data_IF_436376211332
#
_entry.id   IF_436376211332
#
_cell.length_a   1.000
_cell.length_b   1.000
_cell.length_c   1.000
_cell.angle_alpha   90.00
_cell.angle_beta   90.00
_cell.angle_gamma   90.00
#
_symmetry.space_group_name_H-M   'P 1'
#
loop_
_entity.id
_entity.type
_entity.pdbx_description
1 polymer ?
#
# COMPACT_ATOMS: atom_id res chain seq x y z
N UNK A 1 -31.52 12.89 -15.49
CA UNK A 1 -30.34 12.00 -16.08
C UNK A 1 -30.92 10.94 -15.54
N UNK A 2 -31.22 9.93 -15.93
CA UNK A 2 -31.02 8.18 -15.91
C UNK A 2 -29.88 7.51 -15.23
N UNK A 3 -30.31 6.35 -14.92
CA UNK A 3 -29.52 5.67 -14.14
C UNK A 3 -28.00 5.28 -14.85
N UNK A 4 -28.27 4.70 -16.16
CA UNK A 4 -27.00 4.76 -17.17
C UNK A 4 -26.21 5.79 -17.08
N UNK A 5 -27.16 6.90 -17.50
CA UNK A 5 -26.15 8.50 -17.43
C UNK A 5 -25.61 8.68 -16.76
N UNK A 6 -25.91 8.63 -15.05
CA UNK A 6 -25.03 8.66 -13.83
C UNK A 6 -23.88 7.71 -13.57
N UNK A 7 -24.15 6.40 -13.57
CA UNK A 7 -22.91 5.70 -14.07
C UNK A 7 -21.84 6.17 -14.42
N UNK A 8 -22.24 6.63 -16.28
CA UNK A 8 -21.18 7.10 -16.94
C UNK A 8 -20.34 7.67 -16.43
N UNK A 9 -21.40 9.14 -15.75
CA UNK A 9 -20.64 10.22 -15.47
C UNK A 9 -19.63 9.86 -14.09
N UNK A 10 -20.37 9.03 -13.05
CA UNK A 10 -19.03 8.71 -11.85
C UNK A 10 -18.03 8.03 -12.13
N UNK A 11 -18.31 6.88 -13.13
CA UNK A 11 -17.28 6.44 -13.72
C UNK A 11 -15.94 7.13 -14.81
N UNK A 12 -16.67 8.22 -14.90
CA UNK A 12 -15.71 9.05 -15.36
C UNK A 12 -14.75 9.71 -15.11
N UNK A 13 -15.75 10.89 -13.79
CA UNK A 13 -15.09 11.25 -12.80
C UNK A 13 -14.15 10.35 -11.86
N UNK A 14 -14.57 9.23 -11.48
CA UNK A 14 -13.85 8.66 -10.56
C UNK A 14 -12.35 7.96 -11.32
N UNK A 15 -12.06 7.72 -12.68
CA UNK A 15 -11.18 7.94 -13.75
C UNK A 15 -10.53 8.99 -14.04
N UNK A 16 -10.90 9.98 -13.77
CA UNK A 16 -10.18 11.46 -13.96
C UNK A 16 -10.01 11.75 -12.39
N UNK A 17 -10.22 11.42 -10.95
CA UNK A 17 -9.97 12.16 -10.38
C UNK A 17 -8.75 11.56 -9.78
N UNK A 18 -9.11 9.57 -9.91
CA UNK A 18 -7.73 8.65 -10.02
C UNK A 18 -6.00 9.55 -10.84
N UNK A 19 -6.85 9.10 -11.83
CA UNK A 19 -5.29 10.26 -12.85
C UNK A 19 -5.05 11.43 -12.27
N UNK A 20 -5.85 11.85 -11.65
CA UNK A 20 -5.39 13.33 -11.23
C UNK A 20 -4.42 13.03 -9.67
N UNK A 21 -5.14 12.57 -8.85
CA UNK A 21 -4.47 11.78 -7.77
C UNK A 21 -3.18 11.45 -7.79
N UNK A 22 -2.96 10.17 -8.51
CA UNK A 22 -1.53 9.62 -9.19
C UNK A 22 -0.44 10.90 -9.33
N UNK A 23 -0.98 11.83 -9.98
CA UNK A 23 -0.20 12.67 -11.05
C UNK A 23 0.15 13.81 -9.30
N UNK A 24 -0.82 14.02 -8.74
CA UNK A 24 -0.50 14.80 -7.94
C UNK A 24 0.31 14.74 -6.59
N UNK A 25 0.25 13.50 -6.64
CA UNK A 25 1.52 12.51 -5.58
C UNK A 25 2.56 12.15 -5.81
N UNK A 26 2.89 12.09 -7.52
CA UNK A 26 3.65 11.83 -8.24
C UNK A 26 5.05 13.35 -8.27
N UNK A 27 4.51 14.62 -8.58
CA UNK A 27 4.73 15.74 -8.65
C UNK A 27 5.47 16.14 -6.78
N UNK A 28 4.53 15.99 -5.79
CA UNK A 28 4.62 16.25 -4.67
C UNK A 28 5.11 15.48 -3.79
N UNK A 29 5.61 14.14 -4.22
CA UNK A 29 6.09 13.44 -2.67
C UNK A 29 7.32 14.00 -2.79
N UNK A 30 7.60 14.44 -2.08
CA UNK A 30 8.71 14.88 -1.48
C UNK A 30 9.26 14.06 0.43
N UNK A 31 9.69 13.09 0.00
CA UNK A 31 10.35 12.28 0.87
C UNK A 31 11.06 10.66 0.43
N UNK A 32 11.69 10.01 1.30
CA UNK A 32 12.57 9.03 1.02
C UNK A 32 11.70 7.93 0.55
N UNK A 33 10.14 7.92 0.86
CA UNK A 33 9.48 7.03 0.29
C UNK A 33 8.17 7.75 -0.41
N UNK A 34 7.99 8.06 -1.94
CA UNK A 34 7.33 8.09 -2.88
C UNK A 34 5.68 7.32 -2.10
N UNK A 35 4.79 7.85 -2.71
CA UNK A 35 3.63 7.47 -2.40
C UNK A 35 3.51 6.49 -3.41
N UNK A 36 4.16 6.04 -4.84
CA UNK A 36 4.03 4.84 -5.40
C UNK A 36 4.99 3.84 -5.01
N UNK A 37 5.47 3.88 -4.14
CA UNK A 37 6.55 2.92 -3.13
C UNK A 37 5.83 2.61 -2.06
N UNK A 38 4.62 3.29 -1.57
CA UNK A 38 3.90 3.08 -0.36
C UNK A 38 3.07 2.08 -0.88
N UNK A 39 2.34 1.97 -1.70
CA UNK A 39 1.54 1.01 -1.90
C UNK A 39 1.85 -0.47 -2.81
N UNK A 40 2.83 0.20 -3.61
CA UNK A 40 3.59 -1.21 -4.34
C UNK A 40 4.76 -1.80 -3.94
N UNK A 41 5.07 -1.89 -2.59
CA UNK A 41 6.54 -2.22 -2.29
C UNK A 41 6.90 -1.94 -1.01
N UNK A 42 7.90 -1.29 -0.91
CA UNK A 42 8.74 -0.94 0.29
C UNK A 42 7.95 -0.22 1.28
N UNK A 43 6.88 0.50 0.95
CA UNK A 43 5.79 1.32 2.14
C UNK A 43 4.86 0.13 2.66
N UNK A 44 4.34 -0.47 1.69
CA UNK A 44 3.44 -1.34 2.39
C UNK A 44 4.13 -2.65 3.31
N UNK A 45 5.09 -3.23 2.98
CA UNK A 45 6.17 -3.58 3.65
C UNK A 45 6.51 -2.98 5.41
N UNK A 46 6.90 -1.82 5.47
CA UNK A 46 7.21 -0.92 6.56
C UNK A 46 5.61 -0.92 7.26
N UNK A 47 4.55 -0.58 6.54
CA UNK A 47 3.45 -0.24 7.40
C UNK A 47 2.99 -1.95 7.69
N UNK A 48 3.22 -2.88 7.42
CA UNK A 48 3.14 -4.17 8.06
C UNK A 48 3.57 -4.33 8.81
N UNK A 49 4.81 -4.04 9.10
CA UNK A 49 5.94 -4.15 10.04
C UNK A 49 5.63 -3.41 11.36
N UNK A 50 5.32 -2.32 10.75
CA UNK A 50 4.63 -1.36 11.69
C UNK A 50 3.63 -1.53 12.47
N UNK A 51 2.64 -2.36 12.46
CA UNK A 51 1.03 -2.84 12.50
C UNK A 51 1.30 -4.22 13.70
N UNK A 52 2.34 -4.74 13.32
CA UNK A 52 2.54 -6.22 14.22
C UNK A 52 4.06 -6.22 14.74
N UNK A 53 4.65 -5.09 14.87
CA UNK A 53 6.13 -4.50 15.58
C UNK A 53 7.43 -5.69 15.47
N UNK A 54 6.86 -6.78 15.05
CA UNK A 54 8.32 -8.10 14.75
C UNK A 54 6.69 -8.77 13.97
N UNK A 55 7.76 -9.11 12.52
CA UNK A 55 7.24 -10.50 11.76
C UNK A 55 7.89 -11.18 11.40
N UNK A 56 7.68 -12.31 11.12
CA UNK A 56 8.41 -13.27 10.18
C UNK A 56 8.58 -13.23 9.11
N UNK A 57 9.54 -13.58 8.27
CA UNK A 57 9.55 -13.19 6.74
C UNK A 57 8.57 -13.61 5.86
N UNK A 58 8.53 -14.86 6.41
CA UNK A 58 7.81 -16.08 6.13
C UNK A 58 5.83 -15.26 5.70
N UNK A 59 5.56 -14.98 7.28
CA UNK A 59 4.43 -14.16 7.32
C UNK A 59 3.89 -12.81 6.49
N UNK A 60 5.21 -12.00 6.75
CA UNK A 60 5.50 -10.88 5.77
C UNK A 60 5.34 -11.17 4.44
N UNK A 61 5.77 -11.82 3.71
CA UNK A 61 5.69 -12.12 2.72
C UNK A 61 4.49 -12.60 1.72
N UNK A 62 3.66 -13.77 2.90
CA UNK A 62 1.94 -14.13 2.44
C UNK A 62 1.35 -12.86 2.84
N UNK A 63 1.44 -11.70 3.36
CA UNK A 63 0.98 -10.80 3.37
C UNK A 63 0.63 -9.83 2.42
N UNK A 64 2.02 -10.03 1.57
CA UNK A 64 2.57 -8.96 0.36
C UNK A 64 1.60 -9.56 -0.88
N UNK A 65 0.48 -8.78 -1.98
CA UNK A 65 0.60 -9.10 -2.98
C UNK A 65 1.48 -9.01 -4.22
N UNK A 66 2.24 -9.67 -3.73
CA UNK A 66 3.81 -9.85 -4.79
C UNK A 66 4.36 -11.66 -4.86
N UNK A 67 4.76 -11.38 -5.84
CA UNK A 67 5.94 -12.87 -6.10
C UNK A 67 6.49 -12.89 -4.79
N UNK A 68 6.75 -13.85 -4.59
CA UNK A 68 7.59 -14.20 -2.72
C UNK A 68 9.04 -13.54 -3.27
N UNK A 69 9.81 -14.11 -4.67
CA UNK A 69 11.16 -13.40 -4.80
C UNK A 69 11.37 -12.14 -5.16
N UNK A 70 10.03 -11.22 -5.50
CA UNK A 70 10.26 -9.84 -5.31
C UNK A 70 9.54 -9.18 -4.41
N UNK A 71 8.94 -9.65 -3.74
CA UNK A 71 9.04 -9.58 -1.61
C UNK A 71 10.80 -10.02 -1.10
N UNK A 72 10.97 -10.54 -1.26
CA UNK A 72 12.69 -10.92 -0.74
C UNK A 72 13.50 -9.83 -1.20
N UNK A 73 13.43 -9.57 -2.13
CA UNK A 73 14.33 -8.65 -2.79
C UNK A 73 13.96 -7.36 -2.24
N UNK A 74 12.78 -6.99 -2.05
CA UNK A 74 12.07 -5.54 -1.33
C UNK A 74 13.00 -5.41 -0.08
N UNK A 75 12.24 -6.79 0.32
CA UNK A 75 13.04 -6.96 1.90
C UNK A 75 14.57 -6.74 2.01
N UNK A 76 15.77 -7.05 0.86
CA UNK A 76 16.67 -7.24 1.27
C UNK A 76 17.35 -5.54 0.95
N UNK A 77 16.40 -5.17 -0.20
CA UNK A 77 16.64 -3.75 -0.30
C UNK A 77 16.29 -2.47 1.00
N UNK A 78 15.77 -3.10 1.41
CA UNK A 78 15.07 -2.15 2.91
C UNK A 78 16.45 -2.43 3.85
N UNK A 79 16.28 -3.60 4.29
CA UNK A 79 17.73 -3.71 4.77
C UNK A 79 19.10 -3.39 4.89
N UNK A 80 19.13 -3.05 3.36
CA UNK A 80 20.06 -2.39 3.29
C UNK A 80 20.57 -0.89 3.28
N UNK A 81 19.21 -0.44 2.89
CA UNK A 81 19.10 0.97 3.53
C UNK A 81 18.86 1.08 4.77
N UNK A 82 19.14 -0.33 6.06
CA UNK A 82 19.40 0.23 7.58
C UNK A 82 17.63 1.19 8.03
N UNK A 83 16.18 0.40 7.06
CA UNK A 83 15.29 0.56 7.20
C UNK A 83 14.42 -0.62 8.37
N UNK A 84 14.67 -1.88 8.06
CA UNK A 84 14.94 -2.51 8.86
C UNK A 84 16.13 -3.64 9.28
N UNK A 85 15.50 -4.59 10.03
CA UNK A 85 16.35 -5.68 10.64
C UNK A 85 15.82 -7.03 10.47
N UNK A 86 17.00 -7.98 10.38
CA UNK A 86 16.65 -9.68 10.17
C UNK A 86 17.55 -10.14 11.20
N UNK A 87 16.81 -11.12 12.24
CA UNK A 87 17.16 -11.48 12.76
C UNK A 87 17.04 -13.43 12.82
N UNK A 88 17.60 -13.93 13.41
CA UNK A 88 17.61 -15.31 13.32
C UNK A 88 16.45 -15.61 14.92
N UNK A 89 15.40 -16.25 14.81
CA UNK A 89 14.45 -16.85 15.68
C UNK A 89 15.27 -17.65 16.66
N UNK A 90 15.59 -17.06 17.63
CA UNK A 90 16.21 -18.23 18.77
C UNK A 90 15.70 -19.44 18.84
N UNK A 91 14.17 -19.02 19.25
CA UNK A 91 13.42 -20.79 19.30
C UNK A 91 13.55 -21.91 18.14
N UNK A 92 13.75 -21.01 16.46
CA UNK A 92 14.51 -22.11 15.50
C UNK A 92 14.86 -20.63 14.53
N UNK A 93 16.07 -20.96 14.68
CA UNK A 93 17.24 -20.86 13.57
C UNK A 93 16.60 -20.46 12.27
N UNK A 94 16.01 -21.19 11.25
CA UNK A 94 15.53 -21.39 10.12
C UNK A 94 14.45 -20.61 10.30
N UNK A 95 13.98 -19.65 11.04
CA UNK A 95 12.88 -18.46 10.74
C UNK A 95 13.89 -17.40 11.46
N UNK A 96 13.38 -16.34 10.58
CA UNK A 96 13.84 -14.77 10.41
C UNK A 96 13.07 -14.14 10.80
N UNK A 97 12.57 -13.19 11.78
CA UNK A 97 12.40 -12.13 12.13
C UNK A 97 12.93 -10.64 11.61
N UNK A 98 11.44 -9.78 11.67
CA UNK A 98 12.04 -8.40 10.88
C UNK A 98 11.37 -7.95 11.84
N UNK A 99 11.90 -6.34 11.69
CA UNK A 99 11.36 -5.35 12.71
C UNK A 99 12.14 -4.07 12.19
N UNK A 100 11.31 -2.95 12.44
CA UNK A 100 11.63 -1.55 12.02
C UNK A 100 12.88 -1.19 12.71
N UNK A 101 13.91 -1.04 11.97
CA UNK A 101 14.78 0.50 12.91
C UNK A 101 13.94 1.23 13.12
N UNK A 102 14.84 2.59 14.01
CA UNK A 102 14.27 3.71 14.16
C UNK A 102 14.21 4.63 12.99
N UNK A 103 14.91 4.96 12.31
CA UNK A 103 14.98 5.07 10.83
C UNK A 103 13.43 5.00 10.08
N UNK A 104 13.18 3.08 10.02
CA UNK A 104 12.00 2.64 9.77
C UNK A 104 10.76 2.78 9.91
N UNK A 105 11.00 2.99 11.52
CA UNK A 105 9.71 3.63 11.81
C UNK A 105 9.71 5.24 11.66
N UNK A 106 10.55 5.99 11.56
CA UNK A 106 10.40 7.06 11.15
C UNK A 106 9.61 7.54 9.70
N UNK A 107 10.31 6.59 8.33
CA UNK A 107 10.17 6.28 7.10
C UNK A 107 8.23 6.07 7.18
N UNK A 108 8.02 5.04 8.04
CA UNK A 108 6.47 4.45 7.98
C UNK A 108 5.62 5.48 9.06
N UNK A 109 5.79 6.40 9.58
CA UNK A 109 5.27 7.36 10.53
C UNK A 109 5.24 8.52 9.08
N UNK A 110 6.17 8.74 8.44
CA UNK A 110 5.81 10.00 7.54
C UNK A 110 5.53 9.78 6.55
N UNK A 111 4.34 8.12 5.93
CA UNK A 111 3.63 7.55 5.28
C UNK A 111 2.39 7.97 5.62
N UNK A 112 2.21 8.13 7.11
CA UNK A 112 0.59 8.05 8.01
C UNK A 112 -0.04 10.11 7.76
N UNK A 113 1.07 10.85 7.76
CA UNK A 113 1.20 12.44 7.81
C UNK A 113 0.73 13.10 6.62
N UNK A 114 0.81 11.87 5.55
CA UNK A 114 0.51 12.13 4.07
C UNK A 114 -1.08 12.23 4.42
N UNK A 115 -1.45 14.01 4.79
CA UNK A 115 -2.99 14.39 4.53
C UNK A 115 -3.10 14.88 3.13
N UNK A 116 -4.02 14.33 2.06
CA UNK A 116 -3.82 15.02 0.84
C UNK A 116 -4.90 16.39 1.29
N UNK A 117 -3.76 17.69 0.70
CA UNK A 117 -4.59 18.73 0.85
C UNK A 117 -5.45 18.93 -0.11
N UNK A 118 -6.11 18.22 -1.20
CA UNK A 118 -7.49 18.34 -2.22
C UNK A 118 -8.25 17.76 -1.45
N UNK A 119 -8.32 16.54 -0.15
CA UNK A 119 -9.56 16.24 1.08
C UNK A 119 -10.08 17.66 1.37
N UNK A 120 -9.15 18.63 1.89
CA UNK A 120 -9.55 19.52 2.55
C UNK A 120 -10.59 20.65 2.17
N UNK A 121 -10.81 20.37 0.88
CA UNK A 121 -12.32 20.78 0.08
C UNK A 121 -13.82 19.91 0.93
N UNK A 122 -13.63 18.99 1.05
CA UNK A 122 -14.50 18.29 1.66
C UNK A 122 -15.09 18.51 3.09
N UNK A 123 -16.16 18.80 3.35
CA UNK A 123 -16.65 19.11 4.91
C UNK A 123 -15.94 17.74 5.60
N UNK A 124 -16.10 17.78 6.83
CA UNK A 124 -16.30 16.27 7.83
C UNK A 124 -17.49 15.53 7.28
N UNK A 125 -18.78 16.02 6.88
CA UNK A 125 -19.65 15.00 6.62
C UNK A 125 -19.17 14.04 5.22
N UNK A 126 -18.97 15.13 4.49
CA UNK A 126 -18.79 14.44 3.23
C UNK A 126 -17.29 13.52 2.99
N UNK A 127 -16.56 13.53 3.78
CA UNK A 127 -15.32 12.59 4.18
C UNK A 127 -16.01 11.83 4.36
N UNK A 128 -16.69 11.56 5.79
CA UNK A 128 -17.59 10.34 6.29
C UNK A 128 -18.52 9.14 4.91
N UNK A 129 -19.04 10.53 4.01
CA UNK A 129 -19.50 10.02 2.99
C UNK A 129 -18.89 9.58 2.11
N UNK A 130 -17.66 9.64 1.94
CA UNK A 130 -16.89 9.07 0.59
C UNK A 130 -16.20 7.70 1.03
N UNK A 131 -15.86 8.24 2.27
CA UNK A 131 -15.17 6.81 3.04
C UNK A 131 -16.34 6.17 2.86
N UNK A 132 -17.43 5.64 3.41
CA UNK A 132 -18.17 5.12 3.02
C UNK A 132 -18.26 4.30 1.87
N UNK A 133 -18.48 4.92 0.48
CA UNK A 133 -18.86 4.74 -0.79
C UNK A 133 -17.40 4.06 -0.96
N UNK A 134 -16.21 4.08 -0.93
CA UNK A 134 -15.28 3.78 -1.01
C UNK A 134 -15.06 2.19 -0.56
N UNK A 135 -15.71 2.44 0.77
CA UNK A 135 -15.42 1.38 1.55
C UNK A 135 -15.92 0.28 0.78
N UNK A 136 -17.38 0.43 0.42
CA UNK A 136 -18.57 -0.80 -0.15
C UNK A 136 -18.21 -0.96 -1.75
N UNK A 137 -17.17 -0.16 -2.42
CA UNK A 137 -16.71 -0.45 -4.07
C UNK A 137 -16.03 -1.32 -3.60
N UNK A 138 -14.80 -1.08 -2.89
CA UNK A 138 -13.24 -1.79 -2.35
C UNK A 138 -14.10 -3.37 -1.69
N UNK A 139 -14.76 -3.07 -1.04
CA UNK A 139 -15.37 -5.08 -0.74
C UNK A 139 -16.06 -5.84 -1.64
N UNK A 140 -16.65 -4.96 -2.79
CA UNK A 140 -17.32 -5.57 -4.04
C UNK A 140 -15.62 -5.96 -4.69
N UNK A 141 -14.94 -5.43 -4.86
CA UNK A 141 -14.06 -5.71 -6.25
C UNK A 141 -12.58 -6.30 -5.77
N UNK A 142 -12.77 -6.61 -4.26
CA UNK A 142 -11.31 -6.83 -3.68
C UNK A 142 -11.00 -8.35 -4.04
N UNK A 143 -12.63 -9.15 -3.76
CA UNK A 143 -12.99 -10.69 -3.91
C UNK A 143 -12.63 -11.32 -5.47
N UNK A 144 -13.01 -10.45 -6.43
CA UNK A 144 -12.82 -10.16 -7.71
C UNK A 144 -11.64 -10.29 -8.48
N UNK A 145 -11.22 -9.26 -7.98
CA UNK A 145 -9.68 -9.14 -8.07
C UNK A 145 -8.59 -10.36 -7.81
N UNK A 146 -8.85 -10.25 -6.73
CA UNK A 146 -7.78 -11.71 -5.88
C UNK A 146 -8.35 -12.92 -6.67
N UNK A 147 -9.36 -13.18 -7.42
CA UNK A 147 -9.07 -14.25 -7.92
C UNK A 147 -8.92 -14.77 -9.75
N UNK A 148 -8.54 -13.67 -10.16
CA UNK A 148 -7.72 -13.82 -11.21
C UNK A 148 -6.60 -14.49 -10.75
N UNK A 149 -6.27 -15.70 -12.29
CA UNK A 149 -5.18 -16.36 -11.65
C UNK A 149 -3.79 -15.20 -12.17
N UNK A 150 -2.78 -15.52 -11.33
CA UNK A 150 -1.92 -14.73 -11.44
C UNK A 150 -0.91 -14.71 -13.05
N UNK A 151 -1.59 -15.61 -13.76
CA UNK A 151 -1.05 -16.41 -14.72
C UNK A 151 -0.51 -14.93 -16.06
N UNK A 152 -1.07 -14.27 -15.98
CA UNK A 152 -0.41 -12.98 -17.12
C UNK A 152 0.19 -11.91 -16.67
N UNK A 153 1.51 -12.08 -15.57
CA UNK A 153 2.68 -11.94 -15.94
C UNK A 153 3.58 -12.19 -16.44
N UNK A 154 3.28 -13.58 -17.11
CA UNK A 154 4.73 -14.58 -17.50
C UNK A 154 3.82 -14.40 -19.27
N UNK A 155 4.93 -13.85 -19.94
CA UNK A 155 6.03 -14.57 -20.16
C UNK A 155 5.55 -14.32 -22.08
N UNK A 156 6.76 -14.13 -22.62
CA UNK A 156 6.76 -14.37 -24.31
C UNK A 156 6.67 -15.71 -24.28
#
# INVERSE_FOLDING_TARGET
MDEKELNLNVTQKYFELSSLFMQFFRENSRGPFKFENRNRGQGQILNIIREHGTITQKELVSRLDMRPQSASEMIRKLEKKEYITREKSQEDKRVMNIHLTARGKFAAQQSDDFQPVVLEVLTHEEKEQFDHILTKLINELEPQVKHRPRDRWGRP
#
